data_IF_997235329252
#
_entry.id   IF_997235329252
#
_cell.length_a   1.000
_cell.length_b   1.000
_cell.length_c   1.000
_cell.angle_alpha   90.00
_cell.angle_beta   90.00
_cell.angle_gamma   90.00
#
_symmetry.space_group_name_H-M   'P 1'
#
loop_
_entity.id
_entity.type
_entity.pdbx_description
1 polymer ?
#
# COMPACT_ATOMS: atom_id res chain seq x y z
N UNK A 1 -6.31 -14.37 -25.03
CA UNK A 1 -5.92 -14.89 -24.40
C UNK A 1 -5.02 -14.38 -23.36
N UNK A 2 -3.96 -13.24 -23.55
CA UNK A 2 -3.38 -13.58 -22.77
C UNK A 2 -3.90 -12.50 -21.22
N UNK A 3 -4.85 -12.24 -21.82
CA UNK A 3 -5.69 -11.67 -20.17
C UNK A 3 -5.66 -12.16 -18.64
N UNK A 4 -6.37 -13.58 -19.46
CA UNK A 4 -6.53 -14.51 -18.55
C UNK A 4 -5.56 -15.20 -17.06
N UNK A 5 -4.31 -15.24 -17.83
CA UNK A 5 -3.22 -15.77 -17.15
C UNK A 5 -2.64 -14.57 -15.91
N UNK A 6 -2.90 -13.10 -16.69
CA UNK A 6 -2.67 -11.95 -15.58
C UNK A 6 -3.76 -12.05 -14.54
N UNK A 7 -4.89 -12.83 -14.21
CA UNK A 7 -5.28 -12.72 -13.58
C UNK A 7 -5.30 -14.06 -12.70
N UNK A 8 -5.17 -15.14 -12.98
CA UNK A 8 -5.02 -16.73 -12.34
C UNK A 8 -3.59 -16.44 -11.08
N UNK A 9 -2.78 -15.89 -11.24
CA UNK A 9 -1.56 -15.66 -10.18
C UNK A 9 -2.28 -14.93 -8.94
N UNK A 10 -3.68 -14.05 -9.43
CA UNK A 10 -4.12 -12.99 -8.38
C UNK A 10 -5.00 -14.26 -7.26
N UNK A 11 -5.22 -15.09 -7.61
CA UNK A 11 -6.41 -16.36 -7.10
C UNK A 11 -5.76 -16.84 -6.37
N UNK A 12 -4.59 -17.14 -6.63
CA UNK A 12 -4.12 -18.80 -5.71
C UNK A 12 -3.56 -18.36 -4.25
N UNK A 13 -3.89 -17.17 -3.83
CA UNK A 13 -3.82 -17.40 -2.35
C UNK A 13 -5.13 -16.84 -1.42
N UNK A 14 -5.98 -17.99 -1.88
CA UNK A 14 -7.49 -17.98 -1.77
C UNK A 14 -8.42 -18.67 -2.01
N UNK A 15 -8.45 -19.96 -1.94
CA UNK A 15 -9.67 -21.03 -1.95
C UNK A 15 -9.06 -22.16 -1.73
N UNK A 16 -8.64 -23.25 -0.79
CA UNK A 16 -9.16 -24.60 -0.87
C UNK A 16 -10.20 -24.41 -0.32
N UNK A 17 -11.63 -25.41 -1.21
CA UNK A 17 -12.75 -25.93 -0.46
C UNK A 17 -12.70 -26.83 -0.18
N UNK A 18 -13.51 -27.01 1.35
CA UNK A 18 -13.43 -27.35 2.76
C UNK A 18 -12.68 -28.31 3.12
N UNK A 19 -12.25 -27.10 4.24
CA UNK A 19 -11.60 -27.07 5.58
C UNK A 19 -12.78 -25.98 6.53
N UNK A 20 -13.60 -26.56 7.48
CA UNK A 20 -14.07 -26.14 8.12
C UNK A 20 -13.02 -25.54 8.97
N UNK A 21 -12.56 -24.36 9.08
CA UNK A 21 -11.63 -23.31 9.74
C UNK A 21 -12.15 -23.90 11.10
N UNK A 22 -11.98 -24.44 12.09
CA UNK A 22 -12.06 -24.30 13.63
C UNK A 22 -11.30 -23.09 13.77
N UNK A 23 -11.39 -22.06 14.25
CA UNK A 23 -10.87 -20.84 14.74
C UNK A 23 -9.73 -21.25 15.52
N UNK A 24 -8.23 -20.99 14.87
CA UNK A 24 -7.29 -20.98 15.72
C UNK A 24 -7.13 -20.36 16.67
N UNK A 25 -7.05 -20.50 17.50
CA UNK A 25 -6.31 -19.55 19.08
C UNK A 25 -5.63 -18.40 18.05
N UNK A 26 -5.51 -16.77 18.21
CA UNK A 26 -4.65 -15.97 17.74
C UNK A 26 -3.25 -16.71 18.53
N UNK A 27 -2.22 -16.24 17.79
CA UNK A 27 -1.12 -16.56 18.25
C UNK A 27 -0.67 -15.59 19.16
N UNK A 28 -0.22 -16.50 20.10
CA UNK A 28 0.56 -15.91 21.28
C UNK A 28 1.22 -14.61 21.20
N UNK A 29 1.47 -13.81 22.12
CA UNK A 29 1.70 -12.34 21.73
C UNK A 29 3.07 -12.53 22.32
N UNK A 30 4.50 -11.61 20.62
CA UNK A 30 5.45 -12.16 20.74
C UNK A 30 6.08 -11.74 21.86
N UNK A 31 7.06 -12.26 22.53
CA UNK A 31 7.98 -11.48 23.69
C UNK A 31 8.68 -9.86 23.00
N UNK A 32 8.20 -9.22 24.19
CA UNK A 32 8.52 -8.02 24.43
C UNK A 32 10.50 -8.05 23.77
N UNK A 33 10.41 -6.85 23.28
CA UNK A 33 11.99 -6.65 23.21
C UNK A 33 12.93 -6.43 24.45
N UNK A 34 14.29 -7.30 24.31
CA UNK A 34 14.83 -7.37 25.50
C UNK A 34 15.51 -5.77 25.92
N UNK A 35 15.62 -5.28 27.32
CA UNK A 35 16.19 -4.17 27.92
C UNK A 35 17.75 -4.64 28.12
N UNK A 36 18.97 -4.25 27.09
CA UNK A 36 20.07 -4.24 27.52
C UNK A 36 20.50 -2.83 27.98
N UNK A 37 21.57 -2.24 28.46
CA UNK A 37 22.08 -0.98 28.44
C UNK A 37 22.29 -0.23 27.24
N UNK A 38 22.59 -1.02 25.70
CA UNK A 38 22.45 -0.22 24.64
C UNK A 38 21.32 -0.59 24.38
N UNK A 39 20.18 -1.05 24.37
CA UNK A 39 18.29 -0.67 23.91
C UNK A 39 17.95 0.30 24.73
N UNK A 40 18.38 0.25 25.82
CA UNK A 40 17.65 0.95 27.18
C UNK A 40 17.62 3.08 26.72
N UNK A 41 16.36 3.36 26.61
CA UNK A 41 16.59 4.54 25.92
C UNK A 41 16.49 5.57 27.16
N UNK A 42 17.45 6.39 27.58
CA UNK A 42 17.88 7.51 28.74
C UNK A 42 17.40 9.04 28.54
N UNK A 43 16.86 9.44 26.96
CA UNK A 43 16.38 10.50 26.89
C UNK A 43 15.05 10.65 26.18
N UNK A 44 14.01 11.27 26.69
CA UNK A 44 12.54 11.48 25.91
C UNK A 44 12.41 9.24 25.82
N UNK A 45 12.39 9.07 27.35
CA UNK A 45 12.25 7.26 27.35
C UNK A 45 10.67 7.17 27.19
N UNK A 46 9.88 8.16 27.52
CA UNK A 46 8.22 8.26 27.47
C UNK A 46 7.98 7.48 26.02
N UNK A 47 8.81 7.79 24.58
CA UNK A 47 9.24 6.65 23.43
C UNK A 47 9.18 5.77 23.41
N UNK A 48 10.25 5.26 23.94
CA UNK A 48 10.11 3.98 24.21
C UNK A 48 9.06 3.07 23.73
N UNK A 49 9.36 1.77 22.87
CA UNK A 49 8.21 1.03 22.58
C UNK A 49 8.36 -0.58 22.64
N UNK A 50 8.53 -1.07 23.41
CA UNK A 50 8.94 -2.71 23.97
C UNK A 50 8.20 -4.00 23.37
N UNK A 51 7.10 -3.43 22.40
CA UNK A 51 6.02 -4.26 21.61
C UNK A 51 7.32 -5.07 20.35
N UNK A 52 7.58 -5.84 20.44
CA UNK A 52 8.28 -7.04 19.71
C UNK A 52 7.79 -6.77 17.89
N UNK A 53 5.84 -6.42 17.94
CA UNK A 53 5.53 -6.03 16.36
C UNK A 53 5.90 -4.53 15.87
N UNK A 54 6.34 -3.29 17.12
CA UNK A 54 6.72 -2.42 16.44
C UNK A 54 7.83 -1.97 15.50
N UNK A 55 8.78 -2.95 16.57
CA UNK A 55 10.12 -2.93 15.19
C UNK A 55 9.26 -4.07 13.83
N UNK A 56 8.94 -5.19 13.99
CA UNK A 56 8.64 -5.80 12.41
C UNK A 56 7.84 -5.06 11.39
N UNK A 57 6.81 -4.16 12.39
CA UNK A 57 5.88 -3.21 11.26
C UNK A 57 6.85 -1.64 10.68
N UNK A 58 7.84 -1.70 11.63
CA UNK A 58 8.51 0.20 10.84
C UNK A 58 9.49 -1.03 10.15
N UNK A 59 10.09 -2.25 10.39
CA UNK A 59 11.29 -2.70 9.38
C UNK A 59 10.75 -3.04 8.11
N UNK A 60 8.95 -3.85 7.99
CA UNK A 60 8.02 -3.96 6.89
C UNK A 60 8.18 -2.64 5.95
N UNK A 61 7.95 -1.71 6.95
CA UNK A 61 7.38 -0.04 6.28
C UNK A 61 9.00 0.58 5.63
N UNK A 62 10.01 0.33 6.06
CA UNK A 62 11.45 0.79 5.08
C UNK A 62 11.62 -0.54 4.42
N UNK A 63 12.61 0.77 3.17
CA UNK A 63 12.72 -0.18 1.93
C UNK A 63 14.38 -0.45 1.60
N UNK A 64 14.36 0.45 2.95
CA UNK A 64 15.91 0.25 3.34
C UNK A 64 16.50 0.41 4.49
N UNK A 65 17.60 -0.25 4.98
CA UNK A 65 18.69 0.18 6.58
C UNK A 65 19.52 0.81 6.17
N UNK A 66 20.38 1.28 7.48
CA UNK A 66 21.59 2.11 7.50
C UNK A 66 22.59 0.65 8.61
N UNK A 67 23.44 0.37 7.97
CA UNK A 67 24.36 -0.30 8.49
C UNK A 67 25.75 0.41 9.23
N UNK A 68 26.17 0.13 10.57
CA UNK A 68 26.97 0.97 10.98
C UNK A 68 27.93 0.13 11.86
N UNK A 69 29.37 0.38 11.08
CA UNK A 69 30.19 -0.42 11.93
C UNK A 69 31.20 0.38 12.66
N UNK A 70 31.70 -0.39 13.62
CA UNK A 70 32.52 0.55 15.05
C UNK A 70 34.11 1.23 13.90
N UNK A 71 34.32 0.98 12.88
CA UNK A 71 35.16 2.06 12.04
C UNK A 71 33.89 2.96 11.11
N UNK A 72 34.36 4.03 11.12
CA UNK A 72 33.30 4.90 10.74
C UNK A 72 32.50 4.83 9.30
N UNK A 73 31.85 3.89 9.07
CA UNK A 73 31.32 3.15 7.96
C UNK A 73 29.88 3.27 8.08
N UNK A 74 29.12 3.73 7.44
CA UNK A 74 27.77 3.74 7.35
C UNK A 74 26.62 3.55 6.08
N UNK A 75 26.53 2.33 5.75
CA UNK A 75 25.99 1.97 3.83
C UNK A 75 24.37 1.52 4.06
N UNK A 76 24.06 2.08 3.33
CA UNK A 76 22.78 1.98 3.03
C UNK A 76 22.54 0.55 2.39
N UNK A 77 21.89 -0.56 2.29
CA UNK A 77 21.29 -1.72 2.20
C UNK A 77 20.11 -2.12 2.39
N UNK A 78 19.59 -2.80 1.20
CA UNK A 78 18.70 -3.56 1.14
C UNK A 78 18.61 -4.25 1.77
N UNK A 79 17.58 -4.98 2.40
CA UNK A 79 17.24 -6.02 3.53
C UNK A 79 16.16 -7.12 3.54
N UNK A 80 15.52 -8.04 3.69
CA UNK A 80 14.20 -8.56 4.04
C UNK A 80 14.42 -8.94 5.59
N UNK A 81 13.51 -9.35 6.62
CA UNK A 81 13.19 -9.81 7.82
C UNK A 81 12.59 -10.90 7.35
N UNK A 82 13.01 -12.57 8.14
CA UNK A 82 12.36 -13.93 8.01
C UNK A 82 12.34 -14.25 9.62
N UNK A 83 11.12 -13.74 10.12
CA UNK A 83 10.72 -14.01 11.76
C UNK A 83 11.88 -13.02 12.64
N UNK A 84 12.51 -13.62 13.25
CA UNK A 84 13.17 -13.07 14.21
C UNK A 84 15.05 -12.49 13.45
N UNK A 85 15.13 -12.62 12.17
CA UNK A 85 16.36 -12.05 11.77
C UNK A 85 16.58 -11.75 10.54
N UNK A 86 17.23 -10.46 10.23
CA UNK A 86 17.01 -9.34 9.20
C UNK A 86 18.76 -9.83 8.43
N UNK A 87 17.95 -10.41 7.19
CA UNK A 87 19.36 -10.38 6.33
C UNK A 87 19.98 -9.54 5.14
N UNK A 88 20.95 -9.32 4.96
CA UNK A 88 21.47 -8.01 3.73
C UNK A 88 22.32 -8.61 2.85
N UNK A 89 22.44 -8.62 2.13
CA UNK A 89 23.08 -9.06 1.02
C UNK A 89 24.36 -8.48 0.24
N UNK A 90 25.26 -8.51 -0.89
CA UNK A 90 26.15 -7.55 -1.00
C UNK A 90 27.55 -8.68 -1.95
N UNK A 91 27.88 -7.86 -3.16
CA UNK A 91 29.25 -8.53 -3.67
C UNK A 91 30.08 -9.12 -2.50
N UNK A 92 30.65 -10.41 -2.80
CA UNK A 92 31.68 -11.22 -2.39
C UNK A 92 32.66 -10.25 -1.27
N UNK A 93 32.85 -9.04 -2.87
CA UNK A 93 34.11 -8.08 -2.05
C UNK A 93 33.57 -6.74 -1.59
N UNK A 94 32.77 -6.60 -0.92
CA UNK A 94 32.05 -6.01 0.01
C UNK A 94 32.92 -6.39 1.34
N UNK A 95 33.42 -4.71 1.71
CA UNK A 95 34.51 -4.94 2.85
C UNK A 95 33.66 -5.18 4.02
N UNK A 96 32.81 -4.59 3.76
CA UNK A 96 31.69 -4.89 5.59
C UNK A 96 31.37 -6.25 5.58
N UNK A 97 30.65 -6.71 4.85
CA UNK A 97 30.54 -8.30 4.35
C UNK A 97 31.47 -8.95 4.70
N UNK A 98 32.57 -8.79 4.28
CA UNK A 98 33.43 -10.22 4.70
C UNK A 98 34.32 -10.46 5.84
N UNK A 99 33.72 -9.35 6.91
CA UNK A 99 33.72 -9.31 8.25
C UNK A 99 33.33 -10.63 8.86
N UNK A 100 32.10 -10.73 8.15
CA UNK A 100 30.89 -11.84 9.11
C UNK A 100 31.73 -13.10 8.79
N UNK A 101 32.49 -13.32 7.87
CA UNK A 101 32.45 -15.13 7.77
C UNK A 101 33.54 -15.65 9.20
N UNK A 102 33.90 -14.20 9.87
CA UNK A 102 34.54 -14.51 11.55
C UNK A 102 34.33 -14.62 12.60
N UNK A 103 32.42 -14.41 12.36
CA UNK A 103 31.85 -13.46 13.27
C UNK A 103 31.94 -12.64 14.12
N UNK A 104 32.92 -11.67 13.69
CA UNK A 104 33.72 -10.72 14.06
C UNK A 104 33.65 -9.38 14.01
N UNK A 105 32.10 -9.58 13.10
CA UNK A 105 31.57 -7.57 12.62
C UNK A 105 30.49 -7.76 13.40
N UNK A 106 30.73 -6.57 14.54
CA UNK A 106 29.68 -6.32 15.47
C UNK A 106 28.96 -5.02 14.31
N UNK A 107 27.82 -4.64 14.41
CA UNK A 107 27.06 -3.60 13.44
C UNK A 107 25.89 -3.26 14.64
N UNK A 108 25.63 -1.91 13.93
CA UNK A 108 24.42 -1.16 14.57
C UNK A 108 23.67 -1.27 12.93
N UNK A 109 22.51 -1.71 13.26
CA UNK A 109 21.45 -1.20 12.34
C UNK A 109 20.28 -0.38 12.37
N UNK A 110 20.44 0.83 11.57
CA UNK A 110 19.58 1.40 11.91
C UNK A 110 18.13 1.87 11.08
N UNK A 111 17.09 1.54 11.47
CA UNK A 111 15.84 2.02 10.32
C UNK A 111 15.58 3.31 11.18
N UNK A 112 14.96 4.22 9.84
CA UNK A 112 13.55 5.08 10.60
C UNK A 112 12.81 5.94 9.40
N UNK A 113 11.82 6.02 9.68
CA UNK A 113 10.52 6.59 9.21
C UNK A 113 10.26 7.46 9.40
N UNK A 114 10.06 8.43 8.46
CA UNK A 114 9.12 9.90 9.10
C UNK A 114 7.89 10.17 8.82
N UNK A 115 6.78 10.32 9.47
CA UNK A 115 5.47 9.59 9.11
C UNK A 115 5.06 11.70 9.43
N UNK A 116 5.49 12.65 9.55
CA UNK A 116 4.98 14.27 9.53
C UNK A 116 6.29 14.97 9.96
N UNK A 117 6.04 15.90 9.66
CA UNK A 117 6.49 17.30 9.91
C UNK A 117 5.75 17.91 11.58
N UNK A 118 6.42 18.24 12.58
CA UNK A 118 5.57 18.81 13.62
C UNK A 118 5.70 20.38 13.70
N UNK A 119 5.24 21.15 13.36
CA UNK A 119 5.11 22.51 12.92
C UNK A 119 4.51 23.10 14.44
N UNK A 120 5.38 23.60 15.44
CA UNK A 120 4.92 24.65 16.59
C UNK A 120 4.94 25.98 16.30
N UNK A 121 4.28 26.92 17.16
CA UNK A 121 4.09 28.52 17.46
C UNK A 121 5.80 28.64 17.39
N UNK A 122 6.58 28.27 17.96
CA UNK A 122 8.14 28.61 18.05
C UNK A 122 8.95 27.76 17.52
N UNK A 123 10.20 28.15 16.70
CA UNK A 123 11.13 27.93 16.24
C UNK A 123 11.55 26.23 16.96
N UNK A 124 11.65 26.83 17.75
CA UNK A 124 12.38 26.12 19.61
C UNK A 124 11.41 24.25 19.46
N UNK A 125 9.81 24.68 18.79
CA UNK A 125 9.35 23.43 19.70
C UNK A 125 8.98 22.61 18.28
N UNK A 126 9.68 22.67 17.01
CA UNK A 126 9.46 22.21 15.29
C UNK A 126 10.06 20.91 15.70
N UNK A 127 9.63 19.81 15.72
CA UNK A 127 9.40 18.32 15.58
C UNK A 127 9.36 17.68 14.34
N UNK A 128 9.55 16.13 14.60
CA UNK A 128 9.07 14.73 13.74
C UNK A 128 8.27 14.16 14.25
N UNK A 129 7.26 13.57 13.58
CA UNK A 129 6.62 12.61 14.01
C UNK A 129 7.57 11.16 13.18
N UNK A 130 7.81 10.39 14.06
CA UNK A 130 8.75 9.17 13.56
C UNK A 130 8.59 7.91 13.77
N UNK A 131 9.11 6.96 13.73
CA UNK A 131 9.24 5.52 14.02
C UNK A 131 10.70 5.67 13.48
N UNK A 132 11.46 5.05 14.64
CA UNK A 132 12.84 4.54 14.50
C UNK A 132 13.25 2.98 15.59
N UNK A 133 14.29 2.53 14.91
CA UNK A 133 14.91 1.09 15.41
C UNK A 133 16.41 1.32 15.57
N UNK A 134 16.97 1.01 16.77
CA UNK A 134 18.65 0.45 16.77
C UNK A 134 18.43 -1.13 16.91
N UNK A 135 19.02 -2.63 16.06
CA UNK A 135 19.35 -3.36 16.14
C UNK A 135 20.61 -3.58 16.19
N UNK A 136 21.61 -4.23 17.13
CA UNK A 136 22.85 -4.20 17.85
C UNK A 136 22.58 -5.69 17.73
N UNK A 137 24.24 -6.62 17.11
CA UNK A 137 24.71 -7.95 17.09
C UNK A 137 25.97 -8.07 16.08
N UNK A 138 25.89 -9.40 16.18
CA UNK A 138 27.08 -9.49 15.11
C UNK A 138 26.86 -9.97 14.06
N UNK A 139 26.97 -9.49 12.80
CA UNK A 139 27.01 -10.61 11.47
C UNK A 139 27.53 -12.09 11.34
N UNK A 140 26.27 -12.69 11.20
CA UNK A 140 26.81 -14.68 10.49
C UNK A 140 26.73 -14.69 9.10
N UNK A 141 27.74 -14.99 8.24
CA UNK A 141 27.41 -15.40 6.94
C UNK A 141 26.75 -16.29 6.83
N UNK A 142 25.81 -16.20 5.90
CA UNK A 142 24.75 -17.64 5.61
C UNK A 142 25.45 -18.71 4.73
N UNK A 143 25.85 -19.98 5.40
CA UNK A 143 26.65 -20.79 4.55
C UNK A 143 25.88 -21.84 3.82
N UNK A 144 24.63 -22.21 3.96
CA UNK A 144 24.07 -23.23 3.16
C UNK A 144 22.88 -22.20 1.77
N UNK A 145 23.27 -22.84 0.85
CA UNK A 145 22.92 -22.38 -0.38
C UNK A 145 20.94 -22.08 -0.06
N UNK A 146 20.32 -23.40 0.45
CA UNK A 146 19.24 -23.34 0.53
C UNK A 146 18.40 -21.63 1.38
N UNK A 147 19.49 -21.82 2.65
CA UNK A 147 19.21 -20.49 3.56
C UNK A 147 19.45 -18.88 2.41
N UNK A 148 20.40 -19.42 1.69
CA UNK A 148 21.07 -18.02 0.99
C UNK A 148 19.80 -17.88 -0.14
N UNK A 149 18.88 -18.85 -0.72
CA UNK A 149 18.17 -18.56 -2.03
C UNK A 149 16.89 -18.24 -1.15
N UNK A 150 16.54 -18.53 -0.14
CA UNK A 150 15.37 -18.08 1.17
C UNK A 150 15.33 -16.45 1.18
N UNK A 151 16.46 -16.24 2.07
CA UNK A 151 16.86 -15.00 1.94
C UNK A 151 17.25 -13.86 0.96
N UNK A 152 17.43 -14.08 -0.25
CA UNK A 152 17.67 -13.08 -1.14
C UNK A 152 16.13 -13.34 -2.10
N UNK A 153 15.03 -14.13 -1.79
CA UNK A 153 13.88 -14.37 -2.47
C UNK A 153 12.98 -13.33 -1.62
N UNK A 154 13.46 -13.47 -0.28
CA UNK A 154 12.95 -12.34 1.13
C UNK A 154 13.00 -11.51 0.40
N UNK A 155 14.78 -11.13 0.25
CA UNK A 155 14.86 -9.36 -0.25
C UNK A 155 13.75 -9.19 -1.50
N UNK A 156 13.97 -9.85 -2.17
CA UNK A 156 13.32 -9.14 -3.71
C UNK A 156 11.68 -9.09 -3.05
N UNK A 157 11.27 -10.07 -2.56
CA UNK A 157 9.86 -10.00 -2.03
C UNK A 157 9.34 -8.77 -0.81
N UNK A 158 10.54 -8.53 -0.02
CA UNK A 158 10.94 -7.37 0.68
C UNK A 158 10.61 -5.68 -0.06
N UNK A 159 11.19 -5.77 -1.21
CA UNK A 159 10.90 -4.70 -2.23
C UNK A 159 9.56 -4.93 -2.59
N UNK A 160 9.44 -5.36 -3.24
CA UNK A 160 8.26 -5.86 -4.12
C UNK A 160 7.10 -7.13 -3.60
N UNK A 161 6.10 -7.69 -2.60
CA UNK A 161 5.69 -8.56 -2.64
C UNK A 161 5.41 -9.58 -3.77
N UNK A 162 5.44 -10.52 -3.63
CA UNK A 162 4.99 -11.35 -4.87
C UNK A 162 6.01 -11.21 -6.18
N UNK A 163 7.05 -10.70 -6.01
CA UNK A 163 7.75 -10.61 -7.33
C UNK A 163 9.04 -11.57 -7.37
N UNK A 164 9.01 -11.94 -6.70
CA UNK A 164 10.45 -13.22 -6.24
C UNK A 164 9.65 -14.79 -7.57
N UNK A 165 8.58 -14.51 -7.33
CA UNK A 165 7.74 -15.79 -8.13
C UNK A 165 7.20 -15.62 -9.77
N UNK A 166 7.71 -13.85 -10.23
CA UNK A 166 7.29 -13.37 -11.31
C UNK A 166 8.83 -13.30 -11.99
N UNK A 167 10.19 -13.37 -11.49
CA UNK A 167 11.30 -13.53 -12.02
C UNK A 167 12.23 -14.69 -12.06
N UNK A 168 13.21 -14.39 -12.69
CA UNK A 168 13.93 -15.72 -12.67
C UNK A 168 14.59 -15.97 -11.45
N UNK A 169 14.56 -17.15 -10.66
CA UNK A 169 15.37 -16.90 -9.70
C UNK A 169 17.24 -17.27 -9.93
N UNK A 170 17.71 -17.16 -8.49
CA UNK A 170 19.04 -16.88 -8.90
C UNK A 170 20.20 -18.01 -9.66
N UNK A 171 20.51 -17.89 -10.21
CA UNK A 171 21.43 -18.95 -10.82
C UNK A 171 22.53 -19.35 -9.56
N UNK A 172 23.57 -20.56 -10.17
CA UNK A 172 24.83 -21.00 -9.01
C UNK A 172 25.33 -20.03 -9.37
N UNK A 173 25.91 -19.13 -10.73
CA UNK A 173 27.05 -18.28 -10.56
C UNK A 173 26.78 -16.95 -9.63
N UNK A 174 25.24 -16.71 -9.94
CA UNK A 174 24.96 -15.41 -9.00
C UNK A 174 25.07 -15.73 -7.82
N UNK A 175 24.59 -16.69 -6.89
CA UNK A 175 24.88 -16.99 -5.89
C UNK A 175 26.48 -17.26 -5.31
N UNK A 176 27.34 -18.01 -6.24
CA UNK A 176 28.52 -18.07 -5.87
C UNK A 176 29.42 -15.91 -5.71
N UNK A 177 29.04 -15.60 -6.36
CA UNK A 177 29.70 -13.77 -6.42
C UNK A 177 28.38 -13.06 -5.08
N UNK A 178 27.06 -13.40 -4.93
CA UNK A 178 27.01 -12.89 -3.75
C UNK A 178 27.46 -13.20 -2.39
N UNK A 179 27.02 -12.89 -1.79
CA UNK A 179 27.29 -13.07 -0.12
C UNK A 179 25.98 -12.39 0.98
N UNK A 180 25.47 -13.55 1.32
CA UNK A 180 24.22 -13.03 2.32
C UNK A 180 24.69 -12.97 4.10
N UNK A 181 24.16 -12.65 4.78
CA UNK A 181 24.63 -12.06 5.88
C UNK A 181 23.41 -12.14 6.79
N UNK A 182 23.19 -12.56 8.01
CA UNK A 182 22.06 -12.59 8.95
C UNK A 182 22.07 -11.81 10.14
N UNK A 183 21.27 -11.43 10.41
CA UNK A 183 21.37 -10.78 12.25
C UNK A 183 20.23 -10.72 13.31
N UNK A 184 20.50 -11.01 13.81
CA UNK A 184 19.49 -11.53 14.51
C UNK A 184 18.81 -10.29 15.37
N UNK A 185 17.50 -10.01 15.72
CA UNK A 185 16.58 -9.28 16.02
C UNK A 185 16.65 -9.04 17.66
N UNK A 186 17.16 -10.00 18.49
CA UNK A 186 17.57 -10.38 19.75
C UNK A 186 17.60 -8.94 20.58
N UNK A 187 18.56 -8.03 20.08
CA UNK A 187 19.05 -6.89 21.01
C UNK A 187 18.52 -5.77 19.67
N UNK A 188 17.48 -5.09 20.52
CA UNK A 188 16.73 -3.95 19.66
C UNK A 188 16.03 -2.93 20.84
N UNK A 189 15.97 -1.82 20.01
CA UNK A 189 15.08 -0.19 20.39
C UNK A 189 14.30 0.10 19.52
N UNK A 190 13.19 0.42 19.88
CA UNK A 190 12.01 0.79 18.96
C UNK A 190 11.84 2.11 20.12
N UNK A 191 11.80 3.45 19.21
CA UNK A 191 11.19 4.71 19.68
C UNK A 191 10.80 5.26 18.45
N UNK A 192 8.94 5.53 19.10
CA UNK A 192 8.10 6.33 18.17
C UNK A 192 7.68 7.46 18.90
N UNK A 193 7.41 8.50 17.66
CA UNK A 193 6.31 9.93 18.67
C UNK A 193 5.50 9.73 17.43
N UNK A 194 4.23 10.01 17.57
CA UNK A 194 2.70 10.70 16.77
C UNK A 194 2.20 11.51 17.97
N UNK A 195 2.52 12.35 18.32
CA UNK A 195 1.87 13.22 18.33
C UNK A 195 1.74 14.96 17.64
N UNK A 196 1.22 16.27 18.30
CA UNK A 196 0.75 17.29 17.99
C UNK A 196 2.17 18.72 18.53
N UNK A 197 2.28 18.87 17.95
CA UNK A 197 3.25 20.32 18.76
C UNK A 197 3.01 20.58 19.89
N UNK A 198 3.76 21.03 20.88
CA UNK A 198 4.03 20.74 22.60
C UNK A 198 4.59 22.56 22.09
N UNK A 199 3.81 23.02 22.31
CA UNK A 199 4.18 24.73 23.06
C UNK A 199 4.53 25.04 24.61
N UNK A 200 5.06 26.18 24.61
CA UNK A 200 5.38 26.67 26.05
C UNK A 200 4.01 27.65 26.01
N UNK A 201 3.46 27.68 27.26
CA UNK A 201 2.20 28.58 27.59
C UNK A 201 1.99 29.94 27.04
N UNK A 202 3.41 30.40 26.95
CA UNK A 202 3.55 31.58 26.04
C UNK A 202 3.45 31.80 25.25
N UNK A 203 3.16 30.60 23.86
CA UNK A 203 3.24 30.83 23.35
C UNK A 203 1.88 30.77 22.23
N UNK A 204 1.14 29.91 23.25
CA UNK A 204 -0.20 29.47 23.07
C UNK A 204 -1.06 30.58 22.49
N UNK A 205 -1.33 32.42 22.86
CA UNK A 205 -1.95 32.71 22.43
C UNK A 205 -1.08 33.61 21.65
N UNK A 206 -0.42 33.26 20.63
CA UNK A 206 0.64 33.66 19.72
C UNK A 206 0.21 33.43 18.26
N UNK A 207 -0.51 34.33 16.94
CA UNK A 207 -0.81 34.12 15.87
C UNK A 207 -0.24 32.91 15.07
N UNK A 208 0.55 32.46 15.38
CA UNK A 208 1.18 31.30 13.67
C UNK A 208 0.08 29.90 14.35
N UNK A 209 0.52 29.53 13.02
CA UNK A 209 -0.36 28.10 12.95
C UNK A 209 0.44 27.22 13.40
N UNK A 210 -0.13 26.17 14.10
CA UNK A 210 1.17 25.03 14.48
C UNK A 210 -0.19 23.63 14.21
N UNK A 211 1.01 22.73 14.17
CA UNK A 211 0.27 21.52 13.73
C UNK A 211 0.70 20.24 12.98
N UNK A 212 0.83 19.49 12.72
CA UNK A 212 1.16 18.28 11.82
C UNK A 212 0.88 18.43 10.33
N UNK A 213 2.00 18.25 9.71
CA UNK A 213 1.87 18.12 8.45
C UNK A 213 2.35 16.70 8.10
N UNK A 214 0.97 15.80 7.67
CA UNK A 214 1.63 14.09 7.19
C UNK A 214 2.44 13.98 6.29
N UNK A 215 3.25 13.01 6.19
CA UNK A 215 4.54 12.95 5.09
C UNK A 215 3.96 10.94 5.08
N UNK A 216 3.97 10.66 3.41
CA UNK A 216 3.74 9.09 2.99
C UNK A 216 4.55 9.35 1.97
N UNK A 217 4.74 8.21 1.67
CA UNK A 217 5.50 7.79 0.54
C UNK A 217 4.56 7.36 -1.08
N UNK A 218 4.77 7.67 -1.69
CA UNK A 218 4.08 6.96 -2.77
C UNK A 218 4.60 6.21 -4.13
N UNK A 219 3.57 5.37 -4.49
CA UNK A 219 4.53 4.64 -5.59
C UNK A 219 3.08 5.49 -6.92
N UNK A 220 4.37 5.89 -7.70
CA UNK A 220 3.75 6.01 -8.86
C UNK A 220 3.53 5.48 -10.02
N UNK A 221 3.15 5.73 -11.31
CA UNK A 221 2.75 5.22 -12.50
C UNK A 221 4.15 3.92 -12.80
N UNK A 222 3.97 3.06 -13.47
CA UNK A 222 5.39 2.47 -13.46
C UNK A 222 5.84 2.78 -14.94
N UNK A 223 7.03 2.47 -14.75
CA UNK A 223 7.79 3.27 -16.38
C UNK A 223 8.26 1.86 -16.87
N UNK A 224 7.35 1.18 -17.56
CA UNK A 224 8.71 -0.21 -18.73
C UNK A 224 9.75 0.47 -19.05
N UNK A 225 10.38 -0.67 -19.10
CA UNK A 225 11.96 -1.10 -19.79
C UNK A 225 11.78 -0.51 -21.45
N UNK A 226 12.23 0.16 -22.07
CA UNK A 226 12.68 0.89 -23.42
C UNK A 226 13.17 -0.15 -23.96
N UNK A 227 14.06 -1.27 -23.63
CA UNK A 227 14.60 -2.47 -24.11
C UNK A 227 13.50 -3.69 -24.19
N UNK A 228 12.69 -3.56 -24.51
CA UNK A 228 11.39 -4.43 -24.69
C UNK A 228 11.52 -5.22 -25.95
N UNK A 229 11.78 -6.52 -26.28
CA UNK A 229 11.80 -6.93 -27.06
C UNK A 229 10.64 -7.48 -28.19
N UNK A 230 9.33 -7.03 -27.47
CA UNK A 230 8.07 -7.66 -28.28
C UNK A 230 7.44 -6.29 -27.04
N UNK A 231 6.81 -5.16 -27.49
CA UNK A 231 5.95 -4.17 -27.06
C UNK A 231 6.04 -4.09 -25.78
N UNK A 232 5.08 -3.16 -24.99
CA UNK A 232 5.25 -3.06 -23.73
C UNK A 232 4.20 -4.64 -22.82
N UNK A 233 5.07 -4.79 -22.13
CA UNK A 233 4.64 -5.85 -20.88
C UNK A 233 3.13 -5.00 -20.54
N UNK A 234 2.50 -6.14 -20.24
CA UNK A 234 1.20 -5.57 -19.02
C UNK A 234 2.10 -5.77 -17.61
N UNK A 235 1.69 -4.57 -15.97
CA UNK A 235 2.78 -4.96 -15.37
C UNK A 235 2.25 -6.09 -15.06
N UNK A 236 3.32 -6.83 -13.90
CA UNK A 236 2.62 -8.21 -13.12
C UNK A 236 1.98 -8.06 -11.99
N UNK A 237 1.64 -8.98 -11.68
CA UNK A 237 0.71 -8.58 -10.64
C UNK A 237 0.97 -8.28 -9.32
N UNK A 238 2.31 -8.61 -9.08
CA UNK A 238 2.84 -7.51 -7.79
C UNK A 238 3.07 -5.92 -8.12
N UNK A 239 3.39 -5.54 -8.87
CA UNK A 239 2.93 -4.56 -9.32
C UNK A 239 1.80 -3.35 -9.29
N UNK A 240 0.80 -4.58 -9.84
CA UNK A 240 -0.78 -3.92 -9.50
C UNK A 240 -1.01 -3.93 -8.12
N UNK A 241 -0.69 -5.34 -7.56
CA UNK A 241 -0.83 -4.94 -5.89
C UNK A 241 -0.33 -4.12 -5.53
N UNK A 242 0.69 -3.42 -5.51
CA UNK A 242 1.50 -2.42 -4.96
C UNK A 242 1.23 -1.10 -5.21
N UNK A 243 0.58 -0.82 -6.38
CA UNK A 243 -0.58 0.40 -6.76
C UNK A 243 -1.68 0.85 -6.13
N UNK A 244 -2.81 -1.04 -6.37
CA UNK A 244 -4.16 -1.01 -5.17
C UNK A 244 -3.73 -0.52 -3.73
N UNK A 245 -2.75 -0.93 -3.15
CA UNK A 245 -2.46 -0.49 -1.56
C UNK A 245 -2.43 0.75 -1.29
N UNK A 246 -2.31 1.72 -2.25
CA UNK A 246 -2.10 3.05 -2.42
C UNK A 246 -2.99 3.79 -3.03
N UNK A 247 -4.02 3.24 -3.23
CA UNK A 247 -5.18 3.65 -3.78
C UNK A 247 -5.47 4.87 -2.68
N UNK A 248 -6.18 5.58 -3.00
CA UNK A 248 -7.13 6.66 -1.94
C UNK A 248 -8.28 5.99 -0.84
N UNK A 249 -8.59 5.97 -0.23
CA UNK A 249 -9.14 4.90 0.47
C UNK A 249 -10.66 6.16 1.34
N UNK A 250 -11.79 5.42 1.25
CA UNK A 250 -12.87 5.56 2.07
C UNK A 250 -13.30 4.57 2.93
N UNK A 251 -13.47 4.77 3.92
CA UNK A 251 -13.74 4.01 5.16
C UNK A 251 -15.76 3.38 5.03
N UNK A 252 -16.04 2.88 4.79
CA UNK A 252 -17.34 2.64 4.72
C UNK A 252 -18.45 3.77 6.04
N UNK A 253 -19.05 4.59 6.28
CA UNK A 253 -19.92 4.95 7.52
C UNK A 253 -21.58 4.85 7.01
N UNK A 254 -21.77 4.36 6.00
CA UNK A 254 -23.26 3.82 5.80
C UNK A 254 -23.81 2.31 5.59
N UNK A 255 -24.42 1.34 6.23
CA UNK A 255 -24.33 -0.29 6.59
C UNK A 255 -25.32 -0.61 5.64
N UNK A 256 -25.41 -1.53 5.44
CA UNK A 256 -26.78 -2.27 4.62
C UNK A 256 -26.84 -3.72 5.52
N UNK A 257 -27.88 -3.93 5.94
CA UNK A 257 -28.29 -5.96 6.44
C UNK A 257 -27.54 -6.55 5.37
N UNK A 258 -26.66 -8.03 5.67
CA UNK A 258 -26.13 -8.74 5.11
C UNK A 258 -25.11 -7.98 4.27
N UNK A 259 -24.95 -6.71 3.95
CA UNK A 259 -23.60 -6.54 3.06
C UNK A 259 -22.44 -5.82 3.65
N UNK A 260 -21.33 -6.25 3.15
CA UNK A 260 -20.30 -5.44 3.84
C UNK A 260 -19.29 -4.87 2.61
N UNK A 261 -19.36 -3.42 2.78
CA UNK A 261 -18.73 -2.03 2.14
C UNK A 261 -17.30 -2.27 2.68
N UNK A 262 -16.27 -2.06 1.32
CA UNK A 262 -15.21 -1.75 1.61
C UNK A 262 -14.43 -0.79 0.63
N UNK A 263 -13.55 0.28 1.15
CA UNK A 263 -12.94 1.30 0.40
C UNK A 263 -11.45 0.83 -0.04
N UNK A 264 -11.13 -0.68 0.49
CA UNK A 264 -10.06 -1.14 0.12
C UNK A 264 -9.71 -1.68 -1.32
N UNK A 265 -8.97 -0.89 -2.04
CA UNK A 265 -9.20 -1.91 -3.57
C UNK A 265 -7.87 -2.94 -3.38
N UNK A 266 -7.58 -3.51 -2.70
CA UNK A 266 -6.97 -4.86 -2.42
C UNK A 266 -7.70 -5.60 -2.52
N UNK A 267 -9.03 -5.45 -2.12
CA UNK A 267 -9.82 -6.32 -1.73
C UNK A 267 -11.04 -6.47 -3.38
N UNK A 268 -10.27 -5.70 -4.40
CA UNK A 268 -10.96 -5.75 -5.59
C UNK A 268 -11.10 -6.68 -6.38
N UNK A 269 -11.89 -7.88 -6.80
CA UNK A 269 -11.89 -8.72 -7.63
C UNK A 269 -11.95 -8.32 -8.73
N UNK A 270 -10.52 -7.60 -9.91
CA UNK A 270 -10.61 -7.19 -10.77
C UNK A 270 -11.21 -7.88 -12.05
N UNK A 271 -10.76 -9.00 -11.98
CA UNK A 271 -11.22 -9.79 -13.42
C UNK A 271 -12.83 -10.04 -13.49
N UNK A 272 -13.58 -9.60 -12.56
CA UNK A 272 -14.92 -10.09 -12.05
C UNK A 272 -15.37 -8.69 -12.91
N UNK A 273 -14.88 -7.64 -11.99
CA UNK A 273 -15.01 -5.99 -12.05
C UNK A 273 -15.06 -5.59 -13.62
N UNK A 274 -13.77 -6.02 -14.42
CA UNK A 274 -14.03 -5.92 -15.68
C UNK A 274 -14.71 -6.77 -16.90
N UNK A 275 -14.95 -7.88 -16.10
CA UNK A 275 -16.30 -8.72 -16.70
C UNK A 275 -17.21 -7.64 -17.13
N UNK A 276 -18.26 -7.32 -15.35
CA UNK A 276 -19.18 -6.85 -15.42
C UNK A 276 -18.86 -5.35 -16.27
N UNK A 277 -18.18 -4.98 -16.32
CA UNK A 277 -18.17 -3.16 -16.91
C UNK A 277 -18.17 -3.45 -18.13
N UNK A 278 -17.67 -4.32 -19.11
CA UNK A 278 -17.13 -4.52 -20.55
C UNK A 278 -18.36 -5.74 -20.97
N UNK A 279 -19.15 -6.07 -19.97
CA UNK A 279 -20.28 -7.13 -20.81
C UNK A 279 -21.45 -6.61 -20.20
N UNK A 280 -21.72 -6.00 -19.17
CA UNK A 280 -23.08 -5.47 -18.89
C UNK A 280 -23.37 -3.90 -19.06
N UNK A 281 -21.95 -3.31 -18.78
CA UNK A 281 -22.06 -1.59 -18.87
C UNK A 281 -22.03 -1.03 -20.00
N UNK A 282 -22.68 -0.20 -20.88
CA UNK A 282 -22.74 0.15 -22.12
C UNK A 282 -21.65 1.20 -22.13
N UNK A 283 -21.18 1.96 -21.23
CA UNK A 283 -20.38 3.05 -20.95
C UNK A 283 -18.78 2.77 -21.43
N UNK A 284 -18.38 0.84 -21.02
CA UNK A 284 -17.41 0.69 -20.58
C UNK A 284 -16.76 -0.97 -21.66
N UNK A 285 -17.22 -0.86 -22.66
CA UNK A 285 -16.98 -1.87 -23.49
C UNK A 285 -15.92 -2.31 -24.13
N UNK A 286 -15.00 -1.26 -24.44
CA UNK A 286 -13.57 -1.20 -24.48
C UNK A 286 -12.48 -0.85 -23.47
N UNK A 287 -13.05 -1.45 -22.46
CA UNK A 287 -12.19 -0.96 -21.41
C UNK A 287 -11.18 -2.20 -20.82
N UNK A 288 -9.87 -1.95 -20.65
CA UNK A 288 -8.46 -2.92 -20.46
C UNK A 288 -8.09 -3.31 -19.52
N UNK A 289 -7.90 -4.56 -18.86
CA UNK A 289 -7.47 -4.43 -17.31
C UNK A 289 -6.43 -3.25 -17.11
N UNK A 290 -5.28 -2.79 -18.04
CA UNK A 290 -4.76 -1.59 -17.19
C UNK A 290 -5.43 -0.28 -17.24
N UNK A 291 -5.83 0.36 -18.07
CA UNK A 291 -6.97 1.21 -17.68
C UNK A 291 -7.98 0.85 -16.79
N UNK A 292 -8.45 0.00 -16.16
CA UNK A 292 -9.45 -0.45 -14.91
C UNK A 292 -8.23 -0.30 -14.04
N UNK A 293 -7.08 -0.62 -13.72
CA UNK A 293 -6.31 -0.11 -12.76
C UNK A 293 -6.09 0.84 -12.47
N UNK A 294 -5.63 1.79 -13.69
CA UNK A 294 -5.56 3.21 -13.72
C UNK A 294 -6.70 3.75 -13.25
N UNK A 295 -7.35 3.88 -13.73
CA UNK A 295 -9.04 4.29 -13.04
C UNK A 295 -9.46 4.35 -11.49
N UNK A 296 -8.68 2.95 -10.81
CA UNK A 296 -8.79 2.42 -9.62
C UNK A 296 -8.08 2.86 -8.51
N UNK A 297 -6.88 2.70 -9.30
CA UNK A 297 -5.96 3.94 -8.16
C UNK A 297 -5.91 5.22 -8.61
N UNK A 298 -6.56 6.03 -9.67
CA UNK A 298 -6.84 7.25 -9.57
C UNK A 298 -8.69 8.13 -8.73
N UNK A 299 -8.98 6.88 -8.24
CA UNK A 299 -10.13 7.22 -7.28
C UNK A 299 -10.40 6.81 -5.96
N UNK A 300 -11.43 7.60 -5.52
CA UNK A 300 -11.86 6.78 -3.97
C UNK A 300 -12.25 5.89 -4.95
N UNK A 301 -12.43 4.76 -4.04
CA UNK A 301 -13.54 3.29 -4.51
C UNK A 301 -14.00 2.99 -3.72
N UNK A 302 -15.66 2.41 -4.13
CA UNK A 302 -16.08 1.52 -2.94
C UNK A 302 -16.64 0.39 -3.65
N UNK A 303 -16.66 -0.73 -3.09
CA UNK A 303 -16.89 -2.14 -2.86
C UNK A 303 -18.09 -3.03 -2.18
N UNK A 304 -19.44 -3.52 -2.70
CA UNK A 304 -20.06 -4.07 -1.41
C UNK A 304 -19.67 -6.05 -2.04
N UNK A 305 -19.75 -6.29 -0.43
CA UNK A 305 -19.58 -8.28 -0.63
C UNK A 305 -20.58 -8.32 0.03
N UNK A 306 -21.15 -10.08 -0.09
CA UNK A 306 -21.69 -10.79 0.93
C UNK A 306 -20.87 -10.70 1.80
N UNK A 307 -21.56 -11.77 3.35
CA UNK A 307 -21.03 -12.27 4.20
C UNK A 307 -20.02 -12.76 4.10
N UNK A 308 -19.92 -14.12 2.71
CA UNK A 308 -18.98 -14.86 2.53
C UNK A 308 -17.57 -14.47 1.35
N UNK A 309 -17.90 -12.87 1.30
CA UNK A 309 -16.81 -12.39 0.43
C UNK A 309 -16.55 -12.18 -0.70
N UNK A 310 -17.96 -12.72 -1.18
CA UNK A 310 -18.49 -12.28 -2.55
C UNK A 310 -18.77 -11.08 -3.19
N UNK A 311 -17.84 -10.71 -3.94
CA UNK A 311 -17.85 -9.10 -4.58
C UNK A 311 -19.34 -8.77 -5.08
N UNK A 312 -20.32 -7.96 -4.97
CA UNK A 312 -21.95 -7.94 -5.90
C UNK A 312 -22.02 -6.57 -6.21
N UNK A 313 -21.14 -5.38 -5.69
CA UNK A 313 -21.22 -3.55 -6.36
C UNK A 313 -20.16 -3.45 -6.54
N UNK A 314 -19.89 -2.56 -7.32
CA UNK A 314 -18.56 -1.62 -7.23
C UNK A 314 -18.93 -0.03 -7.63
N UNK A 315 -18.30 1.25 -6.98
CA UNK A 315 -18.56 2.44 -7.58
C UNK A 315 -17.12 3.08 -7.46
N UNK A 316 -16.59 4.20 -8.17
CA UNK A 316 -15.67 4.90 -7.76
C UNK A 316 -16.28 6.75 -8.05
N UNK A 317 -15.46 7.14 -7.30
CA UNK A 317 -15.56 8.96 -7.29
C UNK A 317 -13.97 9.25 -7.45
N UNK A 318 -14.04 10.03 -8.72
CA UNK A 318 -12.85 10.92 -9.16
C UNK A 318 -13.30 12.54 -8.62
N UNK A 319 -11.78 13.07 -7.91
CA UNK A 319 -12.52 14.12 -7.27
C UNK A 319 -10.85 15.01 -6.95
N UNK A 320 -11.06 16.25 -6.99
CA UNK A 320 -9.67 17.41 -6.52
C UNK A 320 -9.68 17.44 -4.76
N UNK A 321 -10.62 16.78 -4.11
CA UNK A 321 -10.89 16.85 -2.94
C UNK A 321 -11.57 18.20 -1.99
N UNK A 322 -12.02 19.20 -3.54
CA UNK A 322 -12.08 20.70 -2.77
C UNK A 322 -13.18 20.96 -3.73
N UNK A 323 -13.11 21.05 -5.17
CA UNK A 323 -14.57 21.59 -5.80
C UNK A 323 -15.21 21.06 -6.60
N UNK A 324 -15.01 19.60 -6.82
CA UNK A 324 -15.79 18.65 -7.99
C UNK A 324 -15.36 17.39 -7.34
N UNK A 325 -16.27 16.48 -7.75
CA UNK A 325 -16.35 14.71 -7.63
C UNK A 325 -16.86 14.50 -8.88
N UNK A 326 -16.65 13.38 -9.80
CA UNK A 326 -17.04 12.44 -10.66
C UNK A 326 -17.63 11.20 -9.78
N UNK A 327 -18.86 10.49 -9.67
CA UNK A 327 -19.16 9.98 -9.77
C UNK A 327 -19.29 8.56 -11.20
N UNK A 328 -18.57 7.43 -10.97
CA UNK A 328 -18.37 6.99 -11.89
C UNK A 328 -18.52 5.27 -11.52
N UNK A 329 -18.73 4.71 -12.69
CA UNK A 329 -18.67 2.74 -13.04
C UNK A 329 -19.70 2.23 -11.86
N UNK A 330 -20.57 3.11 -11.17
CA UNK A 330 -21.64 2.30 -10.78
C UNK A 330 -22.09 1.22 -10.95
N UNK A 331 -21.93 0.39 -10.41
CA UNK A 331 -22.86 -1.13 -10.77
C UNK A 331 -22.63 -1.80 -10.33
N UNK A 332 -23.99 -2.58 -9.83
CA UNK A 332 -24.80 -3.99 -9.04
C UNK A 332 -25.05 -4.66 -9.64
N UNK A 333 -24.52 -5.95 -9.41
CA UNK A 333 -24.48 -7.48 -10.22
C UNK A 333 -26.18 -7.35 -9.88
N UNK A 334 -27.07 -8.13 -11.00
CA UNK A 334 -28.53 -8.19 -11.42
C UNK A 334 -28.98 -9.07 -10.23
N UNK A 335 -28.41 -9.89 -9.81
CA UNK A 335 -29.07 -11.28 -8.72
C UNK A 335 -28.93 -9.88 -7.02
N UNK A 336 -28.27 -8.93 -6.93
CA UNK A 336 -28.65 -8.00 -5.72
C UNK A 336 -29.22 -6.64 -6.06
N UNK A 337 -29.45 -6.82 -7.61
CA UNK A 337 -30.46 -5.31 -7.37
C UNK A 337 -31.55 -5.43 -6.92
N UNK A 338 -32.54 -4.03 -6.59
CA UNK A 338 -33.48 -3.33 -6.22
C UNK A 338 -33.66 -4.16 -4.42
N UNK A 339 -32.45 -4.22 -4.12
CA UNK A 339 -32.11 -4.48 -2.57
C UNK A 339 -31.52 -3.45 -1.81
N UNK A 340 -31.96 -2.09 -2.59
CA UNK A 340 -31.07 -0.96 -1.77
C UNK A 340 -29.81 -0.74 -1.52
N UNK A 341 -28.86 -2.03 -2.23
CA UNK A 341 -27.44 -1.97 -2.27
C UNK A 341 -26.66 -0.62 -3.02
N UNK A 342 -27.14 -0.34 -3.79
CA UNK A 342 -26.62 0.68 -5.20
C UNK A 342 -26.77 1.86 -4.04
N UNK A 343 -28.00 2.09 -3.76
CA UNK A 343 -28.45 3.36 -2.70
C UNK A 343 -27.59 3.76 -1.59
N UNK A 344 -26.59 2.63 -0.76
CA UNK A 344 -25.74 2.53 0.13
C UNK A 344 -24.62 2.75 -0.32
N UNK A 345 -24.40 2.12 -1.56
CA UNK A 345 -22.69 2.21 -2.12
C UNK A 345 -22.24 3.69 -2.55
N UNK A 346 -23.73 4.48 -3.14
CA UNK A 346 -23.44 5.76 -3.64
C UNK A 346 -23.70 6.59 -2.50
N UNK A 347 -24.37 6.48 -1.27
CA UNK A 347 -24.32 7.09 -0.31
C UNK A 347 -22.95 7.23 0.29
N UNK A 348 -21.98 5.59 0.60
CA UNK A 348 -20.53 6.07 0.86
C UNK A 348 -19.47 6.22 0.09
N UNK A 349 -19.92 6.67 -1.32
CA UNK A 349 -18.98 7.46 -2.07
C UNK A 349 -19.27 9.18 -2.03
N UNK A 350 -20.79 9.74 -2.37
CA UNK A 350 -21.11 11.04 -2.44
C UNK A 350 -20.81 11.92 -0.93
N UNK A 351 -21.77 11.23 -0.07
CA UNK A 351 -21.82 12.04 1.33
C UNK A 351 -20.89 11.54 2.37
N UNK A 352 -19.74 11.20 1.92
CA UNK A 352 -18.62 10.67 2.12
C UNK A 352 -17.93 12.22 3.50
N UNK A 353 -18.32 11.86 4.46
CA UNK A 353 -17.09 13.05 5.39
C UNK A 353 -16.20 14.29 4.30
N UNK A 354 -15.56 12.61 4.48
CA UNK A 354 -13.94 13.48 3.52
C UNK A 354 -14.26 13.93 2.18
N UNK A 355 -15.42 14.01 1.72
CA UNK A 355 -15.59 14.52 0.24
C UNK A 355 -17.25 15.95 1.04
N UNK A 356 -17.07 16.01 2.48
CA UNK A 356 -17.91 17.29 2.39
C UNK A 356 -17.46 18.80 2.02
N UNK A 357 -18.09 19.44 1.94
CA UNK A 357 -17.67 20.83 1.13
C UNK A 357 -17.39 20.86 -0.17
N UNK A 358 -17.76 19.63 -1.01
CA UNK A 358 -17.82 20.00 -2.73
C UNK A 358 -18.80 20.91 -3.15
N UNK A 359 -18.36 21.48 -3.81
CA UNK A 359 -19.03 22.63 -4.88
C UNK A 359 -20.31 22.24 -5.89
N UNK A 360 -19.61 20.47 -6.20
CA UNK A 360 -20.46 19.57 -7.19
C UNK A 360 -20.11 18.07 -7.37
N UNK A 361 -21.32 17.38 -7.21
CA UNK A 361 -21.17 15.96 -7.57
C UNK A 361 -21.89 15.85 -8.92
N UNK A 362 -20.77 14.85 -9.43
CA UNK A 362 -21.81 14.96 -11.30
C UNK A 362 -21.63 13.37 -11.41
N UNK A 363 -22.76 13.15 -12.19
CA UNK A 363 -22.35 11.58 -13.04
C UNK A 363 -23.14 11.93 -14.23
N UNK A 364 -22.69 10.49 -15.09
CA UNK A 364 -23.66 10.28 -16.37
C UNK A 364 -24.20 9.69 -15.99
N UNK A 365 -25.95 9.73 -16.73
CA UNK A 365 -26.59 8.08 -16.61
C UNK A 365 -27.51 8.25 -17.98
N UNK A 366 -27.72 6.99 -18.26
CA UNK A 366 -29.12 6.69 -19.46
C UNK A 366 -29.91 6.55 -18.73
N UNK A 367 -30.40 5.38 -18.10
CA UNK A 367 -31.34 5.07 -17.38
C UNK A 367 -31.03 4.94 -15.67
N UNK A 368 -30.26 5.29 -14.84
CA UNK A 368 -30.86 5.29 -13.65
C UNK A 368 -31.04 6.74 -13.14
N UNK A 369 -31.80 7.61 -13.56
CA UNK A 369 -32.74 9.03 -13.05
C UNK A 369 -33.14 8.19 -11.26
N UNK A 370 -33.78 6.85 -11.32
CA UNK A 370 -34.82 6.59 -10.30
C UNK A 370 -33.88 6.63 -8.98
N UNK A 371 -32.90 5.83 -9.82
CA UNK A 371 -31.30 5.70 -7.83
C UNK A 371 -30.56 7.26 -7.96
N UNK A 372 -30.66 8.59 -8.32
CA UNK A 372 -29.69 9.59 -8.08
C UNK A 372 -30.53 10.61 -7.64
N UNK A 373 -31.98 10.88 -7.97
CA UNK A 373 -33.03 11.90 -7.82
C UNK A 373 -33.45 11.86 -6.71
N UNK A 374 -33.56 10.96 -5.69
CA UNK A 374 -33.89 10.86 -4.32
C UNK A 374 -32.89 11.37 -3.42
N UNK A 375 -31.42 11.48 -3.80
CA UNK A 375 -30.09 11.51 -3.22
C UNK A 375 -30.02 13.10 -4.16
N UNK A 376 -30.64 13.73 -4.26
CA UNK A 376 -30.59 15.54 -4.61
C UNK A 376 -29.88 15.59 -6.06
N UNK A 377 -29.43 14.72 -6.72
CA UNK A 377 -28.92 14.89 -8.44
C UNK A 377 -30.55 15.33 -8.93
N UNK A 378 -30.09 16.16 -9.88
CA UNK A 378 -30.65 17.13 -11.35
C UNK A 378 -30.34 16.99 -11.93
N UNK A 379 -30.75 16.34 -12.88
CA UNK A 379 -30.57 16.99 -14.74
C UNK A 379 -29.87 18.65 -14.61
N UNK A 380 -28.58 18.26 -15.95
CA UNK A 380 -27.55 19.44 -16.16
C UNK A 380 -29.07 20.24 -16.76
N UNK A 381 -28.97 21.51 -16.78
CA UNK A 381 -29.87 22.13 -18.39
C UNK A 381 -28.93 21.88 -19.70
N UNK A 382 -29.60 21.84 -20.27
CA UNK A 382 -29.12 21.90 -21.71
C UNK A 382 -28.29 22.82 -22.23
N UNK A 383 -26.88 22.76 -23.09
CA UNK A 383 -25.62 23.39 -23.20
C UNK A 383 -25.01 24.55 -22.10
N UNK A 384 -24.63 23.48 -21.00
CA UNK A 384 -23.96 23.60 -19.86
C UNK A 384 -23.06 22.55 -19.55
N UNK A 385 -23.33 21.61 -20.51
CA UNK A 385 -21.86 20.34 -20.32
C UNK A 385 -21.00 20.07 -21.65
N UNK A 386 -20.11 20.42 -22.12
CA UNK A 386 -19.34 19.83 -23.16
C UNK A 386 -18.40 18.40 -22.88
N UNK A 387 -18.64 17.82 -24.18
CA UNK A 387 -17.45 16.60 -23.92
C UNK A 387 -16.90 16.50 -24.97
N UNK A 388 -14.99 16.51 -24.75
CA UNK A 388 -14.34 16.16 -25.47
C UNK A 388 -13.80 14.57 -25.97
N UNK A 389 -14.10 13.72 -27.10
CA UNK A 389 -13.82 12.38 -26.71
C UNK A 389 -12.29 12.57 -27.83
N UNK A 390 -11.83 10.98 -27.14
CA UNK A 390 -10.41 11.09 -27.38
C UNK A 390 -10.45 11.12 -28.92
N UNK A 391 -8.99 12.07 -29.44
CA UNK A 391 -9.06 11.77 -31.37
C UNK A 391 -8.07 10.20 -31.50
N UNK A 392 -8.82 9.78 -32.67
CA UNK A 392 -7.82 8.83 -33.26
C UNK A 392 -6.56 9.58 -33.67
N UNK A 393 -5.71 8.44 -34.55
CA UNK A 393 -4.25 9.02 -34.96
C UNK A 393 -4.69 10.28 -35.94
N UNK A 394 -6.08 9.98 -36.88
CA UNK A 394 -5.98 10.75 -37.78
C UNK A 394 -6.75 12.40 -37.35
N UNK A 395 -6.98 12.33 -36.09
CA UNK A 395 -7.46 13.51 -35.74
C UNK A 395 -8.80 13.67 -35.70
N UNK A 396 -9.52 12.65 -36.18
CA UNK A 396 -11.18 12.09 -36.15
C UNK A 396 -11.27 11.67 -34.85
N UNK A 397 -12.92 12.31 -34.43
CA UNK A 397 -13.57 11.87 -33.41
C UNK A 397 -14.18 10.49 -33.57
N UNK A 398 -13.40 9.40 -32.43
CA UNK A 398 -14.33 8.39 -32.57
C UNK A 398 -15.52 8.20 -32.87
N UNK A 399 -16.39 7.86 -33.53
CA UNK A 399 -17.86 7.44 -33.84
C UNK A 399 -18.22 6.11 -32.23
N UNK A 400 -18.39 6.73 -31.27
CA UNK A 400 -18.85 5.63 -30.39
C UNK A 400 -20.31 5.63 -30.14
#
# INVERSE_FOLDING_TARGET
SSAIWLFRAYQLRGRFPGMEHAEQPPPPPLPPLSGTPRTTLHRRAMRAVTARQALYDLLNACTHVHVATPAPVVLPMVFARIDDTLYLHGAVGNALLRGARAEDVEVCVAATRVDGLVLARSAYHHSMNYRSAAIFGRLREVDTDAEKRAALDAIVNHALPGRSDECRPASEAELRVTRVVALSLAEASVKIRAAGPVDDGEDLPLPHWAGVLPLVEATLAPEPDAVHPVGTPTPPPSVVAARLKRAPRLEPFVTHPGVVFSGDATRLDLPRLLGWLRDEAYWAADLTAETLVRAVVGSFTMAAYTKDGEMIAFGRVVTDGATFAWLADVFVHREHRAQGIGKVLVQNLVDHPRLAGLRRVMLGTRDAHGLYTPMGFAAVPDGRMMQRTSLDASGTAAQR
#
